data_IF_387109162825
#
_entry.id   IF_387109162825
#
_cell.length_a   1.000
_cell.length_b   1.000
_cell.length_c   1.000
_cell.angle_alpha   90.00
_cell.angle_beta   90.00
_cell.angle_gamma   90.00
#
_symmetry.space_group_name_H-M   'P 1'
#
loop_
_entity.id
_entity.type
_entity.pdbx_description
1 polymer ?
#
# COMPACT_ATOMS: atom_id res chain seq x y z
N UNK A 1 -18.23 -3.09 9.34
CA UNK A 1 -19.41 -3.77 8.34
C UNK A 1 -20.56 -3.26 8.33
N UNK A 2 -20.97 -2.65 7.24
CA UNK A 2 -22.16 -1.88 7.49
C UNK A 2 -23.52 -2.32 8.14
N UNK A 3 -23.72 -1.49 9.17
CA UNK A 3 -24.89 -1.62 10.48
C UNK A 3 -26.07 -2.46 9.54
N UNK A 4 -27.37 -3.10 9.86
CA UNK A 4 -28.26 -3.53 9.74
C UNK A 4 -28.37 -3.70 8.01
N UNK A 5 -26.93 -4.83 7.64
CA UNK A 5 -27.46 -4.98 6.60
C UNK A 5 -26.88 -6.66 7.02
N UNK A 6 -27.15 -7.65 5.90
CA UNK A 6 -26.90 -9.29 6.34
C UNK A 6 -25.29 -8.93 5.56
N UNK A 7 -24.70 -10.24 6.65
CA UNK A 7 -23.03 -10.39 6.57
C UNK A 7 -22.51 -10.73 4.98
N UNK A 8 -23.69 -11.13 4.08
CA UNK A 8 -23.32 -11.41 2.32
C UNK A 8 -24.15 -10.34 1.86
N UNK A 9 -24.13 -9.22 1.96
CA UNK A 9 -24.58 -8.12 1.37
C UNK A 9 -23.81 -7.41 1.15
N UNK A 10 -23.97 -7.04 -0.14
CA UNK A 10 -22.73 -6.33 -1.26
C UNK A 10 -22.78 -4.56 -0.70
N UNK A 11 -21.31 -4.98 -0.51
CA UNK A 11 -21.08 -3.31 0.08
C UNK A 11 -21.23 -2.39 -1.06
N UNK A 12 -21.18 -2.28 -2.04
CA UNK A 12 -21.22 -1.90 -3.66
C UNK A 12 -22.01 -1.95 -4.64
N UNK A 13 -23.29 -1.18 -4.62
CA UNK A 13 -24.48 -1.74 -5.16
C UNK A 13 -24.75 -0.59 -6.12
N UNK A 14 -25.56 -0.67 -7.03
CA UNK A 14 -26.30 0.29 -8.36
C UNK A 14 -27.61 0.64 -7.13
N UNK A 15 -28.12 1.51 -7.93
CA UNK A 15 -29.20 2.38 -7.11
C UNK A 15 -30.61 1.43 -6.64
N UNK A 16 -30.56 -0.01 -7.85
CA UNK A 16 -31.51 -0.68 -7.57
C UNK A 16 -31.31 -2.09 -6.69
N UNK A 17 -29.73 -2.21 -6.32
CA UNK A 17 -29.16 -3.34 -5.87
C UNK A 17 -28.54 -4.44 -6.09
N UNK A 18 -28.65 -4.12 -7.47
CA UNK A 18 -27.70 -5.10 -8.22
C UNK A 18 -26.09 -4.81 -8.05
N UNK A 19 -24.82 -6.02 -8.31
CA UNK A 19 -23.62 -5.29 -7.86
C UNK A 19 -23.16 -4.00 -9.05
N UNK A 20 -22.37 -3.40 -8.60
CA UNK A 20 -21.55 -2.16 -9.30
C UNK A 20 -20.53 -2.59 -10.28
N UNK A 21 -20.80 -3.07 -11.32
CA UNK A 21 -19.61 -3.08 -12.65
C UNK A 21 -18.59 -2.15 -12.63
N UNK A 22 -17.63 -2.57 -12.56
CA UNK A 22 -16.30 -1.38 -12.91
C UNK A 22 -16.48 -0.92 -14.00
N UNK A 23 -16.79 -1.45 -15.46
CA UNK A 23 -16.89 -0.51 -16.25
C UNK A 23 -18.20 0.29 -16.71
N UNK A 24 -19.19 0.28 -16.30
CA UNK A 24 -20.16 1.23 -16.17
C UNK A 24 -19.46 2.14 -14.63
N UNK A 25 -18.99 1.85 -13.85
CA UNK A 25 -18.47 2.82 -12.53
C UNK A 25 -17.45 3.86 -12.80
N UNK A 26 -16.75 3.15 -13.93
CA UNK A 26 -15.02 4.05 -14.26
C UNK A 26 -15.98 4.86 -15.52
N UNK A 27 -16.74 4.49 -16.24
CA UNK A 27 -17.17 5.63 -16.99
C UNK A 27 -17.85 6.52 -16.34
N UNK A 28 -18.64 6.50 -15.88
CA UNK A 28 -19.94 7.17 -15.15
C UNK A 28 -19.82 8.34 -13.80
N UNK A 29 -18.82 7.76 -13.29
CA UNK A 29 -18.59 8.25 -11.46
C UNK A 29 -17.38 9.00 -11.64
N UNK A 30 -16.43 7.71 -12.05
CA UNK A 30 -15.02 7.74 -11.85
C UNK A 30 -14.00 8.81 -13.06
N UNK A 31 -14.71 8.29 -14.15
CA UNK A 31 -14.70 10.00 -15.21
C UNK A 31 -14.78 11.54 -14.73
N UNK A 32 -16.19 11.73 -14.18
CA UNK A 32 -16.90 12.45 -14.11
C UNK A 32 -15.91 13.36 -12.58
N UNK A 33 -15.49 12.23 -11.63
CA UNK A 33 -14.32 12.81 -10.26
C UNK A 33 -13.26 12.95 -10.61
N UNK A 34 -12.91 12.39 -11.62
CA UNK A 34 -11.26 12.58 -12.59
C UNK A 34 -11.27 13.72 -13.25
N UNK A 35 -12.13 14.04 -14.05
CA UNK A 35 -12.48 15.87 -14.22
C UNK A 35 -12.67 16.79 -13.39
N UNK A 36 -13.69 16.60 -12.60
CA UNK A 36 -13.50 17.67 -11.30
C UNK A 36 -12.27 17.61 -10.32
N UNK A 37 -11.45 17.12 -10.49
CA UNK A 37 -10.31 16.93 -10.33
C UNK A 37 -9.30 17.91 -10.51
N UNK A 38 -9.26 17.87 -12.50
CA UNK A 38 -8.64 18.48 -13.18
C UNK A 38 -7.53 17.53 -14.18
N UNK A 39 -7.71 16.15 -13.72
CA UNK A 39 -7.27 15.19 -14.24
C UNK A 39 -7.62 14.64 -15.18
N UNK A 40 -8.56 14.64 -16.17
CA UNK A 40 -8.94 14.36 -17.46
C UNK A 40 -8.23 14.26 -18.54
N UNK A 41 -7.93 13.29 -19.16
CA UNK A 41 -6.93 13.61 -20.66
C UNK A 41 -5.79 12.61 -20.18
N UNK A 42 -5.72 12.77 -18.67
CA UNK A 42 -3.90 11.89 -18.24
C UNK A 42 -3.82 10.61 -18.17
N UNK A 43 -5.08 9.77 -18.67
CA UNK A 43 -5.16 8.53 -18.57
C UNK A 43 -5.50 8.01 -17.07
N UNK A 44 -5.54 8.96 -15.96
CA UNK A 44 -5.90 8.35 -14.92
C UNK A 44 -6.83 7.21 -14.94
N UNK A 45 -6.31 6.27 -14.01
CA UNK A 45 -7.34 4.71 -13.48
C UNK A 45 -7.04 4.53 -12.05
N UNK A 46 -8.21 3.38 -11.95
CA UNK A 46 -8.17 2.70 -10.28
C UNK A 46 -6.97 1.85 -10.26
N UNK A 47 -6.04 1.50 -11.45
CA UNK A 47 -5.44 1.09 -10.96
C UNK A 47 -3.96 1.93 -10.66
N UNK A 48 -3.65 3.32 -11.47
CA UNK A 48 -3.04 4.10 -11.17
C UNK A 48 -2.69 4.67 -9.93
N UNK A 49 -4.13 4.76 -9.40
CA UNK A 49 -4.42 4.78 -7.83
C UNK A 49 -3.97 4.19 -6.86
N UNK A 50 -3.71 3.00 -7.28
CA UNK A 50 -3.47 1.80 -6.72
C UNK A 50 -1.87 1.84 -6.22
N UNK A 51 -1.27 2.31 -7.87
CA UNK A 51 0.12 2.40 -7.95
C UNK A 51 0.94 3.71 -6.88
N UNK A 52 -0.63 5.09 -6.91
CA UNK A 52 -0.11 6.14 -6.05
C UNK A 52 -0.32 5.43 -4.57
N UNK A 53 -0.97 4.68 -3.95
CA UNK A 53 -1.06 4.41 -2.75
C UNK A 53 0.01 3.35 -2.15
N UNK A 54 0.13 2.44 -3.09
CA UNK A 54 1.81 2.26 -2.77
C UNK A 54 3.10 2.99 -2.82
N UNK A 55 3.08 3.93 -3.67
CA UNK A 55 4.27 4.68 -3.71
C UNK A 55 4.23 5.52 -2.16
N UNK A 56 2.93 6.27 -2.25
CA UNK A 56 2.85 6.87 -0.64
C UNK A 56 3.04 6.35 0.76
N UNK A 57 2.73 5.44 0.67
CA UNK A 57 3.06 4.06 1.79
C UNK A 57 4.42 3.68 2.08
N UNK A 58 5.33 3.24 1.33
CA UNK A 58 6.78 3.33 0.82
C UNK A 58 7.29 4.73 1.01
N UNK A 59 6.71 6.01 0.62
CA UNK A 59 7.63 6.69 1.39
C UNK A 59 7.23 7.38 2.47
N UNK A 60 5.93 6.95 2.92
CA UNK A 60 5.68 6.94 4.75
C UNK A 60 6.57 5.40 5.61
N UNK A 61 7.56 5.16 5.33
CA UNK A 61 8.40 4.39 5.69
C UNK A 61 7.40 2.99 5.72
N UNK A 62 6.69 2.50 4.79
CA UNK A 62 6.27 1.40 4.95
C UNK A 62 7.36 -0.01 4.62
N UNK A 63 7.63 -1.01 5.10
CA UNK A 63 8.23 -1.74 4.50
C UNK A 63 8.20 -2.60 3.76
N UNK A 64 8.64 -3.66 2.60
CA UNK A 64 8.06 -4.41 1.69
C UNK A 64 6.70 -5.40 2.18
N UNK A 65 6.85 -5.69 3.35
CA UNK A 65 5.86 -6.48 3.70
C UNK A 65 4.39 -6.18 4.00
N UNK A 66 4.61 -4.87 4.10
CA UNK A 66 3.58 -4.64 5.17
C UNK A 66 2.82 -3.78 3.68
N UNK A 67 3.64 -3.39 2.44
CA UNK A 67 3.12 -2.95 0.84
C UNK A 67 2.70 -4.07 0.62
N UNK A 68 2.95 -5.24 0.51
CA UNK A 68 2.61 -6.26 0.09
C UNK A 68 1.28 -7.32 0.58
N UNK A 69 1.31 -6.74 2.20
CA UNK A 69 -0.26 -7.31 2.77
C UNK A 69 -1.30 -6.08 2.43
N UNK A 70 -0.61 -4.68 2.12
CA UNK A 70 -1.98 -3.57 1.83
C UNK A 70 -2.29 -3.46 0.21
N UNK A 71 -1.38 -4.30 -0.40
CA UNK A 71 -1.82 -4.15 -1.99
C UNK A 71 -2.44 -5.82 -1.80
N UNK A 72 -2.24 -6.77 -1.17
CA UNK A 72 -3.13 -8.02 -1.11
C UNK A 72 -1.60 -8.91 -2.32
N UNK A 73 -0.57 -8.44 -2.78
CA UNK A 73 0.08 -9.56 -3.28
C UNK A 73 0.26 -10.53 -3.24
N UNK A 74 0.39 -11.98 -4.15
CA UNK A 74 0.89 -13.05 -3.22
C UNK A 74 2.70 -13.64 -3.14
N UNK A 75 2.91 -12.48 -3.53
CA UNK A 75 4.57 -12.52 -2.86
C UNK A 75 5.54 -10.72 -2.50
N UNK A 76 6.10 -11.11 -1.78
CA UNK A 76 6.61 -9.89 -1.98
C UNK A 76 7.88 -9.34 -2.89
N UNK A 77 8.36 -10.27 -3.68
CA UNK A 77 8.64 -10.28 -5.12
C UNK A 77 8.19 -9.64 -6.13
N UNK A 78 6.72 -9.55 -5.78
CA UNK A 78 5.46 -8.93 -6.63
C UNK A 78 6.21 -7.37 -6.33
N UNK A 79 5.69 -7.07 -5.32
CA UNK A 79 6.23 -5.94 -4.94
C UNK A 79 7.17 -5.06 -4.77
N UNK A 80 8.12 -6.07 -4.52
CA UNK A 80 9.82 -5.73 -4.87
C UNK A 80 10.33 -5.51 -6.98
N UNK A 81 9.19 -6.28 -7.47
CA UNK A 81 9.65 -6.29 -8.61
C UNK A 81 8.98 -4.82 -9.29
N UNK A 82 7.89 -4.07 -8.89
CA UNK A 82 6.90 -3.04 -9.05
C UNK A 82 7.74 -1.35 -8.80
N UNK A 83 7.88 -1.67 -7.59
CA UNK A 83 8.11 -1.20 -6.30
C UNK A 83 9.80 -0.85 -5.58
N UNK A 84 10.57 -1.91 -5.86
CA UNK A 84 11.63 -2.29 -5.34
C UNK A 84 12.50 -0.62 -5.15
N UNK A 85 12.96 0.20 -6.95
CA UNK A 85 13.00 1.32 -6.68
C UNK A 85 12.81 2.11 -5.84
N UNK A 86 11.42 2.53 -5.07
CA UNK A 86 10.81 3.27 -4.52
C UNK A 86 11.32 3.30 -2.69
N UNK A 87 12.05 2.41 -2.62
CA UNK A 87 12.53 1.88 -1.68
C UNK A 87 14.20 2.64 -0.77
N UNK A 88 14.16 3.55 -0.23
CA UNK A 88 15.63 3.45 0.28
C UNK A 88 16.57 2.38 0.46
N UNK A 89 17.75 3.15 0.05
CA UNK A 89 19.20 2.68 0.60
C UNK A 89 19.45 2.80 2.04
N UNK A 90 18.77 1.86 2.67
CA UNK A 90 19.82 1.91 4.27
C UNK A 90 20.80 0.78 4.94
N UNK A 91 21.38 0.31 3.84
CA UNK A 91 22.41 -0.41 4.19
C UNK A 91 23.58 0.32 5.40
N UNK A 92 23.80 1.34 5.19
CA UNK A 92 24.70 2.27 6.21
C UNK A 92 24.03 2.31 7.71
N UNK A 93 22.73 2.32 7.65
CA UNK A 93 21.81 2.87 8.78
C UNK A 93 21.65 1.52 9.49
N UNK A 94 21.47 0.37 9.01
CA UNK A 94 21.57 -1.05 9.44
C UNK A 94 23.01 -1.59 9.53
N UNK A 95 23.97 -0.65 9.15
CA UNK A 95 25.47 -1.44 9.55
C UNK A 95 25.70 -0.65 10.97
N UNK A 96 25.38 0.59 11.38
CA UNK A 96 25.46 1.22 12.48
C UNK A 96 24.78 0.36 13.55
N UNK A 97 23.60 0.44 13.67
CA UNK A 97 22.59 -0.47 14.24
C UNK A 97 22.72 -1.41 14.74
N UNK A 98 23.82 -2.20 14.19
CA UNK A 98 23.94 -3.79 13.94
C UNK A 98 25.11 -3.64 15.09
N UNK A 99 26.51 -2.26 15.10
CA UNK A 99 27.46 -2.45 15.96
C UNK A 99 27.29 -1.94 16.81
N UNK A 100 26.42 -1.00 17.43
CA UNK A 100 25.31 -0.21 18.16
C UNK A 100 24.71 -1.41 19.48
N UNK A 101 24.29 -1.91 18.33
CA UNK A 101 23.77 -3.71 18.88
C UNK A 101 24.83 -4.25 19.80
N UNK A 102 26.09 -4.52 19.37
CA UNK A 102 27.24 -5.70 19.19
C UNK A 102 27.66 -4.91 20.55
N UNK A 103 28.11 -3.49 20.25
CA UNK A 103 28.46 -2.96 21.61
C UNK A 103 27.48 -3.03 22.75
N UNK A 104 26.36 -2.58 22.75
CA UNK A 104 25.65 -3.29 24.00
C UNK A 104 25.81 -4.48 24.57
N UNK A 105 25.72 -5.29 23.62
CA UNK A 105 25.57 -6.59 24.55
C UNK A 105 26.91 -7.36 24.99
N UNK A 106 28.15 -6.78 24.44
CA UNK A 106 29.54 -7.26 24.93
C UNK A 106 29.71 -6.38 26.11
N UNK A 107 29.02 -5.19 26.46
CA UNK A 107 29.22 -4.40 28.32
C UNK A 107 28.09 -5.29 29.26
N UNK A 108 26.68 -5.71 28.63
CA UNK A 108 26.46 -6.51 29.56
C UNK A 108 27.04 -7.63 29.79
N UNK A 109 27.74 -8.47 29.17
CA UNK A 109 28.67 -9.67 29.23
C UNK A 109 29.87 -9.28 30.29
N UNK A 110 30.39 -8.28 30.20
CA UNK A 110 31.75 -7.91 31.16
C UNK A 110 31.35 -7.37 32.31
N UNK A 111 30.10 -6.67 32.55
CA UNK A 111 29.29 -5.99 33.75
C UNK A 111 28.82 -7.35 34.32
N UNK A 112 28.51 -8.58 33.99
CA UNK A 112 27.91 -9.83 34.71
C UNK A 112 28.61 -10.32 34.95
N UNK A 113 29.95 -10.46 34.67
CA UNK A 113 31.46 -11.59 35.15
C UNK A 113 31.83 -10.92 36.09
#
# INVERSE_FOLDING_TARGET
MVENRPKDALVFTTKRGAPLRLRNWRNREFAAAAKAAGLDGTGLTPHKLRHTAASLAIAAGADVKVVQQMLGHASTTMTLDRYGHLFPDRLEEVAEAMDAARVKATRRADEAA
#
